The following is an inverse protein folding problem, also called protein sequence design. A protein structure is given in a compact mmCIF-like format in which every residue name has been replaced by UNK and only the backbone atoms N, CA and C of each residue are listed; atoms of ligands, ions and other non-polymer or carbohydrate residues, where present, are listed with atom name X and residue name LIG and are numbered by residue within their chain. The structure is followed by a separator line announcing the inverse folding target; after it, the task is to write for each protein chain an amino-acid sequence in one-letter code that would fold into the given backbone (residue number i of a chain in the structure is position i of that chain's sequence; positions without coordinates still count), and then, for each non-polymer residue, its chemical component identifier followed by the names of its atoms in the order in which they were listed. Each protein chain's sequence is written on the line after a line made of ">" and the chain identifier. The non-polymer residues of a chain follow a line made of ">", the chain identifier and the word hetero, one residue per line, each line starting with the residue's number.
data_IF_595701531541
#
_entry.id   IF_595701531541
#
_cell.length_a   1.000
_cell.length_b   1.000
_cell.length_c   1.000
_cell.angle_alpha   90.00
_cell.angle_beta   90.00
_cell.angle_gamma   90.00
#
_symmetry.space_group_name_H-M   'P 1'
#
loop_
_entity.id
_entity.type
_entity.pdbx_description
1 polymer ?
#
# COMPACT_ATOMS: atom_id res chain seq x y z
N UNK A 1 0.10 8.94 -43.38
CA UNK A 1 1.05 9.75 -41.68
C UNK A 1 -0.41 9.67 -40.59
N UNK A 2 0.26 9.08 -39.60
CA UNK A 2 -0.42 8.63 -38.32
C UNK A 2 0.40 9.83 -37.76
N UNK A 3 -0.37 10.57 -37.25
CA UNK A 3 0.09 11.30 -35.96
C UNK A 3 -0.18 10.35 -35.03
N UNK A 4 1.07 9.72 -34.13
CA UNK A 4 1.83 8.91 -32.99
C UNK A 4 1.38 9.55 -31.82
N UNK A 5 0.69 9.70 -31.08
CA UNK A 5 0.27 10.39 -29.49
C UNK A 5 1.78 9.90 -28.64
N UNK A 6 2.13 10.62 -28.37
CA UNK A 6 3.36 10.75 -27.99
C UNK A 6 3.26 10.02 -26.01
N UNK A 7 2.41 10.44 -25.32
CA UNK A 7 2.23 10.15 -24.68
C UNK A 7 0.26 9.82 -23.65
N UNK A 8 -0.04 8.68 -23.15
CA UNK A 8 -1.38 8.42 -22.99
C UNK A 8 -1.37 8.53 -21.50
N UNK A 9 -2.01 9.43 -20.71
CA UNK A 9 -1.89 9.44 -18.72
C UNK A 9 -3.83 8.70 -18.96
N UNK A 10 -3.62 7.80 -17.94
CA UNK A 10 -4.95 6.90 -17.98
C UNK A 10 -5.16 6.86 -16.48
N UNK A 11 -6.08 7.93 -15.38
CA UNK A 11 -6.26 8.12 -14.44
C UNK A 11 -7.67 7.08 -14.11
N UNK A 12 -7.42 6.68 -13.07
CA UNK A 12 -8.52 5.65 -12.62
C UNK A 12 -8.56 5.50 -11.36
N UNK A 13 -9.95 5.57 -10.74
CA UNK A 13 -10.76 5.60 -9.52
C UNK A 13 -10.89 4.64 -9.07
N UNK A 14 -11.28 3.41 -9.27
CA UNK A 14 -11.55 2.20 -9.00
C UNK A 14 -10.78 0.84 -9.56
N UNK A 15 -10.83 -0.32 -8.37
CA UNK A 15 -9.73 -1.21 -9.10
C UNK A 15 -10.32 -2.04 -10.08
N UNK A 16 -9.50 -2.18 -11.26
CA UNK A 16 -10.28 -2.53 -12.77
C UNK A 16 -8.95 -3.22 -13.50
N UNK A 17 -9.05 -3.97 -14.39
CA UNK A 17 -8.43 -4.40 -15.25
C UNK A 17 -8.27 -3.96 -16.02
N UNK A 18 -6.80 -3.51 -16.62
CA UNK A 18 -6.70 -2.29 -17.39
C UNK A 18 -6.21 -2.43 -18.91
N UNK A 19 -5.51 -3.99 -18.75
CA UNK A 19 -4.99 -4.39 -20.00
C UNK A 19 -5.13 -5.66 -19.71
N UNK A 20 -6.40 -6.53 -20.96
CA UNK A 20 -6.50 -7.62 -20.90
C UNK A 20 -6.04 -7.82 -22.93
N UNK A 21 -5.08 -8.70 -22.88
CA UNK A 21 -4.80 -9.26 -24.36
C UNK A 21 -5.76 -10.25 -24.48
N UNK A 22 -6.24 -10.45 -25.75
CA UNK A 22 -7.18 -11.55 -25.84
C UNK A 22 -6.77 -11.96 -27.38
N UNK A 23 -6.03 -12.80 -27.71
CA UNK A 23 -5.11 -13.28 -29.18
C UNK A 23 -4.41 -12.46 -29.60
N UNK A 24 -3.55 -12.01 -29.50
CA UNK A 24 -2.05 -11.26 -29.22
C UNK A 24 -1.18 -12.98 -29.42
N UNK A 25 -0.64 -12.93 -30.55
CA UNK A 25 0.52 -13.97 -30.38
C UNK A 25 1.66 -12.90 -29.97
N UNK A 26 2.32 -11.81 -30.64
CA UNK A 26 3.18 -11.05 -30.22
C UNK A 26 3.16 -9.02 -29.57
N UNK A 27 2.41 -9.31 -28.96
CA UNK A 27 2.13 -8.04 -27.62
C UNK A 27 3.43 -7.44 -26.93
N UNK A 28 3.96 -6.65 -27.65
CA UNK A 28 5.08 -5.98 -26.44
C UNK A 28 4.25 -4.52 -25.97
N UNK A 29 4.03 -4.28 -24.76
CA UNK A 29 3.96 -3.53 -23.51
C UNK A 29 5.24 -2.45 -23.02
N UNK A 30 6.08 -1.46 -23.88
CA UNK A 30 7.16 -0.77 -23.65
C UNK A 30 6.66 0.40 -23.30
N UNK A 31 7.20 0.89 -22.36
CA UNK A 31 7.34 2.41 -21.85
C UNK A 31 6.31 3.17 -21.59
N UNK A 32 5.79 1.85 -20.26
CA UNK A 32 4.63 1.81 -19.13
C UNK A 32 5.11 2.64 -17.95
N UNK A 33 4.58 3.66 -17.33
CA UNK A 33 4.22 4.28 -16.20
C UNK A 33 3.39 4.16 -15.35
N UNK A 34 3.85 3.37 -14.20
CA UNK A 34 2.12 3.53 -12.94
C UNK A 34 2.84 3.97 -11.86
N UNK A 35 1.93 5.00 -11.77
CA UNK A 35 2.17 5.66 -10.46
C UNK A 35 0.73 5.92 -9.64
N UNK A 36 0.83 5.52 -8.10
CA UNK A 36 -0.03 5.16 -7.66
C UNK A 36 -0.57 6.67 -6.52
N UNK A 37 -1.43 6.94 -6.21
CA UNK A 37 -1.98 8.07 -5.02
C UNK A 37 -1.79 7.76 -3.78
N UNK A 38 -0.68 8.30 -3.37
CA UNK A 38 -0.27 8.10 -1.67
C UNK A 38 -1.63 7.89 -0.74
N UNK A 39 -2.37 8.70 -1.23
CA UNK A 39 -3.61 9.32 -0.52
C UNK A 39 -4.66 7.92 -1.04
N UNK A 40 -5.77 7.90 0.23
CA UNK A 40 -5.76 7.93 1.02
C UNK A 40 -5.01 7.25 2.53
N UNK A 41 -4.10 6.36 2.10
CA UNK A 41 -3.80 5.26 2.91
C UNK A 41 -2.67 5.83 3.69
N UNK A 42 -2.22 5.62 4.64
CA UNK A 42 -1.25 5.62 6.09
C UNK A 42 -0.26 5.05 5.04
N UNK A 43 0.97 5.25 5.44
CA UNK A 43 2.39 4.37 5.02
C UNK A 43 3.36 5.16 6.10
N UNK A 44 4.54 4.29 6.17
CA UNK A 44 5.53 4.38 7.07
C UNK A 44 6.57 3.84 7.40
N UNK A 45 7.10 3.74 8.38
CA UNK A 45 8.08 2.63 8.91
C UNK A 45 7.90 2.15 10.28
N UNK A 46 7.42 0.61 10.68
CA UNK A 46 7.04 0.04 11.65
C UNK A 46 8.15 0.48 13.04
N UNK A 47 7.72 1.07 14.30
CA UNK A 47 8.19 1.28 15.15
C UNK A 47 8.54 0.45 16.57
N UNK A 48 7.47 -0.50 16.61
CA UNK A 48 6.82 -1.26 17.67
C UNK A 48 6.44 -2.42 16.75
N UNK A 49 6.72 -3.85 17.35
CA UNK A 49 5.71 -4.60 16.56
C UNK A 49 5.64 -5.90 18.43
N UNK A 50 4.18 -6.15 18.26
CA UNK A 50 4.14 -6.81 18.94
C UNK A 50 2.82 -7.91 18.39
N UNK A 51 2.49 -8.87 19.25
CA UNK A 51 1.16 -10.32 18.65
C UNK A 51 -0.01 -9.67 18.05
N UNK A 52 -0.48 -8.36 18.90
CA UNK A 52 -1.53 -7.84 18.90
C UNK A 52 -1.88 -6.17 18.04
N UNK A 53 -0.64 -5.54 17.64
CA UNK A 53 -0.69 -3.95 17.14
C UNK A 53 0.88 -4.18 16.58
N UNK A 54 0.75 -3.13 15.33
CA UNK A 54 2.08 -2.61 14.89
C UNK A 54 2.25 -1.31 15.25
N UNK A 55 3.29 -0.52 15.59
CA UNK A 55 3.06 1.02 15.51
C UNK A 55 3.86 1.23 14.44
N UNK A 56 3.81 2.54 14.13
CA UNK A 56 3.96 2.93 12.54
C UNK A 56 4.47 4.09 12.73
N UNK A 57 5.74 5.21 12.62
CA UNK A 57 5.79 6.32 12.53
C UNK A 57 5.74 6.56 11.12
N UNK A 58 4.76 7.69 11.17
CA UNK A 58 4.02 7.93 9.94
C UNK A 58 4.94 9.03 9.06
N UNK A 59 5.10 8.79 7.50
CA UNK A 59 6.04 9.33 6.91
C UNK A 59 5.41 10.49 6.03
N UNK A 60 5.94 11.52 5.52
CA UNK A 60 4.91 12.53 4.77
C UNK A 60 5.01 11.96 3.25
N UNK A 61 4.38 11.88 2.28
CA UNK A 61 2.98 12.69 2.44
C UNK A 61 1.91 12.26 3.17
N UNK A 62 1.86 11.23 3.40
CA UNK A 62 0.25 10.09 4.83
C UNK A 62 0.25 10.79 5.39
N UNK A 63 -1.20 10.54 5.83
CA UNK A 63 -1.32 11.22 6.90
C UNK A 63 -1.69 10.39 8.61
N UNK A 64 -1.91 10.57 9.67
CA UNK A 64 -2.58 9.60 10.36
C UNK A 64 -3.98 9.18 10.10
N UNK A 65 -4.40 8.12 9.55
CA UNK A 65 -6.11 7.65 9.34
C UNK A 65 -6.60 7.22 10.86
N UNK A 66 -7.17 7.97 11.75
CA UNK A 66 -7.21 7.29 13.14
C UNK A 66 -8.94 6.85 12.61
N UNK A 67 -9.32 6.01 13.93
CA UNK A 67 -10.21 5.13 14.18
C UNK A 67 -10.94 4.33 12.67
N UNK A 68 -10.07 4.24 11.66
CA UNK A 68 -10.06 3.17 10.63
C UNK A 68 -9.96 1.66 10.92
N UNK A 69 -10.65 1.23 10.61
CA UNK A 69 -10.19 -0.62 10.60
C UNK A 69 -9.40 -0.80 9.37
N UNK A 70 -8.24 -1.19 9.91
CA UNK A 70 -7.52 -2.04 8.88
C UNK A 70 -7.24 -3.32 8.28
N UNK A 71 -8.30 -3.46 6.72
CA UNK A 71 -8.44 -4.95 6.38
C UNK A 71 -6.97 -5.32 5.87
N UNK A 72 -6.04 -4.99 5.50
CA UNK A 72 -4.35 -5.24 4.86
C UNK A 72 -3.65 -3.96 4.92
N UNK A 73 -2.38 -4.75 5.21
CA UNK A 73 -0.63 -4.59 5.42
C UNK A 73 -0.17 -4.67 4.35
N UNK A 74 0.59 -4.00 3.75
CA UNK A 74 1.61 -4.16 2.55
C UNK A 74 2.74 -3.75 2.78
N UNK A 75 3.63 -5.06 2.80
CA UNK A 75 5.54 -4.34 2.79
C UNK A 75 5.37 -2.82 1.58
N UNK A 76 6.57 -2.38 2.06
CA UNK A 76 6.12 -0.74 1.19
C UNK A 76 7.79 -0.88 0.67
N UNK A 77 7.84 -0.68 -0.89
CA UNK A 77 9.17 -0.22 -1.02
C UNK A 77 9.11 1.22 -0.81
N UNK A 78 10.01 1.45 0.15
CA UNK A 78 10.74 2.53 0.25
C UNK A 78 11.05 3.51 -0.58
N UNK A 79 11.62 3.24 -1.41
CA UNK A 79 12.30 4.19 -2.32
C UNK A 79 10.92 4.52 -3.45
N UNK A 80 10.41 3.54 -3.94
CA UNK A 80 9.47 4.25 -4.88
C UNK A 80 8.06 4.66 -3.98
N UNK A 81 7.76 4.42 -2.49
CA UNK A 81 7.15 5.19 -1.79
C UNK A 81 5.52 4.25 -2.31
N UNK A 82 5.53 2.95 -2.74
CA UNK A 82 4.38 2.22 -2.95
C UNK A 82 4.25 0.65 -2.30
N UNK A 83 3.09 -0.22 -2.48
CA UNK A 83 3.17 -1.25 -2.29
C UNK A 83 4.51 -2.13 -2.96
N UNK A 84 5.49 -2.73 -1.38
CA UNK A 84 6.44 -3.89 -2.76
C UNK A 84 5.49 -4.59 -3.66
N UNK A 85 6.51 -4.68 -5.16
CA UNK A 85 6.46 -5.79 -5.68
C UNK A 85 7.18 -6.99 -6.32
N UNK A 86 7.14 -8.07 -5.91
CA UNK A 86 8.03 -8.79 -6.14
C UNK A 86 7.77 -10.53 -5.15
N UNK A 87 8.62 -11.30 -5.44
CA UNK A 87 8.54 -12.53 -4.54
C UNK A 87 8.42 -12.40 -3.72
N UNK A 88 9.48 -12.19 -2.91
CA UNK A 88 9.45 -11.45 -1.36
C UNK A 88 8.25 -10.40 -0.64
N UNK A 89 7.82 -9.48 -2.02
CA UNK A 89 6.55 -8.64 -0.81
C UNK A 89 6.17 -9.57 -0.45
N UNK A 90 5.61 -9.17 0.85
CA UNK A 90 4.35 -10.44 1.61
C UNK A 90 3.39 -8.85 2.16
N UNK A 91 2.02 -9.26 2.32
CA UNK A 91 1.05 -8.45 2.86
C UNK A 91 0.57 -9.32 3.66
N UNK A 92 -0.47 -8.76 4.74
CA UNK A 92 -1.54 -9.41 5.11
C UNK A 92 -2.49 -8.60 5.49
N UNK A 93 -3.73 -9.97 5.12
CA UNK A 93 -5.18 -9.59 4.98
C UNK A 93 -5.50 -10.00 6.56
N UNK A 94 -6.35 -9.37 7.00
CA UNK A 94 -7.34 -9.45 8.48
C UNK A 94 -8.69 -9.18 8.34
N UNK A 95 -9.56 -9.32 8.98
CA UNK A 95 -10.48 -8.85 9.48
C UNK A 95 -10.51 -8.36 11.11
N UNK A 96 -9.82 -7.31 11.30
CA UNK A 96 -9.94 -6.75 12.91
C UNK A 96 -11.58 -6.66 13.14
N UNK A 97 -11.46 -7.39 14.74
CA UNK A 97 -12.63 -7.00 15.82
C UNK A 97 -13.13 -5.60 15.26
N UNK A 98 -14.42 -5.38 15.52
CA UNK A 98 -15.19 -4.64 15.07
C UNK A 98 -14.92 -3.05 16.44
N UNK A 99 -14.28 -3.62 17.51
CA UNK A 99 -13.82 -2.81 17.95
C UNK A 99 -11.93 -2.54 17.79
N UNK A 100 -11.40 -2.66 17.12
CA UNK A 100 -10.50 -2.70 16.60
C UNK A 100 -10.16 -1.83 15.61
N UNK A 101 -9.66 -0.47 16.29
CA UNK A 101 -9.35 0.88 15.19
C UNK A 101 -8.40 1.42 15.69
N UNK A 102 -7.77 1.98 14.30
CA UNK A 102 -6.32 2.95 14.34
C UNK A 102 -6.36 3.59 15.74
N UNK A 103 -4.88 3.92 16.39
CA UNK A 103 -5.30 5.33 17.67
C UNK A 103 -4.19 5.48 17.11
N UNK A 104 -3.51 7.30 18.05
CA UNK A 104 -2.35 7.79 17.77
C UNK A 104 -2.07 6.99 19.28
N UNK A 105 -0.28 6.49 18.91
CA UNK A 105 0.56 6.39 20.03
C UNK A 105 1.14 8.08 20.54
N UNK A 106 1.62 8.92 19.75
CA UNK A 106 2.12 9.76 19.65
C UNK A 106 1.52 10.77 18.52
N UNK A 107 2.21 12.13 18.21
CA UNK A 107 1.76 12.68 17.51
C UNK A 107 1.89 12.11 15.78
N UNK A 108 3.22 11.59 15.83
CA UNK A 108 3.61 10.77 14.09
C UNK A 108 3.58 9.66 14.30
N UNK A 109 2.83 8.71 15.77
CA UNK A 109 2.87 7.45 15.41
C UNK A 109 1.09 6.70 15.56
N UNK A 110 1.33 6.04 14.54
CA UNK A 110 -0.42 5.59 14.62
C UNK A 110 -0.19 3.95 14.95
N UNK A 111 -0.98 3.71 15.99
CA UNK A 111 -1.16 2.39 15.98
C UNK A 111 -2.13 0.98 14.91
N UNK A 112 -1.59 0.37 14.61
CA UNK A 112 -2.75 -0.43 13.69
C UNK A 112 -2.67 -1.85 14.85
N UNK A 113 -3.66 -2.63 15.28
CA UNK A 113 -4.40 -3.58 15.93
C UNK A 113 -4.14 -4.48 14.43
N UNK A 114 -3.53 -5.34 15.08
CA UNK A 114 -3.66 -7.06 14.42
C UNK A 114 -4.61 -7.60 14.57
N UNK A 115 -5.41 -8.53 13.90
CA UNK A 115 -6.04 -9.67 14.10
C UNK A 115 -5.11 -11.11 14.76
N UNK A 116 -3.96 -11.23 14.18
CA UNK A 116 -2.92 -12.61 14.58
C UNK A 116 -1.43 -11.73 14.20
N UNK A 117 -0.42 -12.41 15.29
CA UNK A 117 0.72 -12.00 14.97
C UNK A 117 1.32 -11.89 13.26
N UNK A 118 1.88 -10.69 13.19
CA UNK A 118 2.72 -10.20 11.69
C UNK A 118 3.76 -10.81 11.40
N UNK A 119 4.11 -10.70 10.64
CA UNK A 119 5.74 -11.22 9.91
C UNK A 119 6.55 -10.36 9.95
N UNK A 120 6.06 -9.03 9.90
CA UNK A 120 6.68 -7.51 9.74
C UNK A 120 7.79 -7.55 11.08
N UNK A 121 8.80 -6.99 10.77
CA UNK A 121 9.80 -6.25 11.87
C UNK A 121 10.10 -4.74 11.88
N UNK A 122 11.00 -4.32 13.01
CA UNK A 122 10.90 -3.27 12.97
C UNK A 122 11.84 -2.31 12.25
N UNK A 123 11.55 -1.09 11.60
CA UNK A 123 12.12 -0.82 10.40
C UNK A 123 11.37 -1.41 9.13
N UNK A 124 10.56 -2.25 8.90
CA UNK A 124 9.99 -1.87 7.71
C UNK A 124 9.16 -1.01 7.38
N UNK A 125 9.26 -0.90 6.03
CA UNK A 125 8.64 0.46 5.15
C UNK A 125 6.85 -0.32 5.01
N UNK A 126 6.01 0.30 5.18
CA UNK A 126 4.36 -0.72 5.44
C UNK A 126 3.47 0.34 4.65
N UNK A 127 2.07 0.01 3.94
CA UNK A 127 1.02 1.14 3.81
C UNK A 127 0.13 -0.09 4.71
N UNK A 128 -0.51 1.23 4.76
CA UNK A 128 -2.02 0.11 5.50
C UNK A 128 -3.07 0.63 4.42
N UNK A 129 -4.37 -0.34 4.33
CA UNK A 129 -5.49 -0.16 3.80
C UNK A 129 -6.93 -0.88 4.58
#
# INVERSE_FOLDING_TARGET
>A
MGQGIHQTLILVHSSTTRFVSVFDEQLTIASLAVDFDPLPFTAGYTVNVNANHLDVRIVPPHQADIDRQVGAILQCDSTLMRPAIGPRAYEIYQTPPSNANTSLVSNNTLRIPLASSSQFVVEDAIVAR
#
